data_IF_718650509230
#
_entry.id   IF_718650509230
#
_cell.length_a   1.000
_cell.length_b   1.000
_cell.length_c   1.000
_cell.angle_alpha   90.00
_cell.angle_beta   90.00
_cell.angle_gamma   90.00
#
_symmetry.space_group_name_H-M   'P 1'
#
loop_
_entity.id
_entity.type
_entity.pdbx_description
1 polymer ?
#
# COMPACT_ATOMS: atom_id res chain seq x y z
N UNK A 1 -8.98 1.19 6.94
CA UNK A 1 -8.63 -0.44 5.62
C UNK A 1 -7.52 -0.65 4.80
N UNK A 2 -7.32 -1.38 4.91
CA UNK A 2 -5.35 -1.17 4.02
C UNK A 2 -6.15 -1.74 2.36
N UNK A 3 -6.23 -0.83 1.25
CA UNK A 3 -7.08 -0.77 -0.12
C UNK A 3 -6.22 -1.36 -0.69
N UNK A 4 -6.45 -1.90 -2.26
CA UNK A 4 -5.44 -2.34 -2.97
C UNK A 4 -4.56 -0.73 -3.90
N UNK A 5 -5.44 0.36 -3.28
CA UNK A 5 -4.97 1.43 -3.60
C UNK A 5 -3.80 1.94 -3.32
N UNK A 6 -3.66 1.70 -2.02
CA UNK A 6 -2.94 1.64 -0.92
C UNK A 6 -1.21 1.08 -0.94
N UNK A 7 -1.83 -0.19 -1.70
CA UNK A 7 -0.45 -0.68 -2.03
C UNK A 7 0.30 -0.13 -3.37
N UNK A 8 -0.86 -0.26 -4.30
CA UNK A 8 -0.15 0.28 -5.29
C UNK A 8 0.30 2.55 -5.65
N UNK A 9 -0.24 2.67 -4.66
CA UNK A 9 0.54 3.99 -4.15
C UNK A 9 1.72 4.05 -3.65
N UNK A 10 2.16 2.88 -2.62
CA UNK A 10 2.89 2.55 -1.98
C UNK A 10 4.37 1.96 -2.87
N UNK A 11 3.80 0.72 -4.07
CA UNK A 11 4.54 0.84 -5.01
C UNK A 11 5.24 1.97 -5.88
N UNK A 12 4.18 2.80 -6.08
CA UNK A 12 4.77 4.01 -7.07
C UNK A 12 5.61 4.81 -6.27
N UNK A 13 5.56 4.81 -4.76
CA UNK A 13 6.64 5.79 -3.99
C UNK A 13 7.85 4.90 -3.86
N UNK A 14 7.93 4.00 -4.20
CA UNK A 14 8.92 3.42 -3.52
C UNK A 14 9.90 3.24 -5.19
N UNK A 15 9.45 3.36 -6.15
CA UNK A 15 9.52 3.27 -7.79
C UNK A 15 10.33 4.66 -7.63
N UNK A 16 9.27 6.08 -7.32
CA UNK A 16 9.44 7.49 -7.32
C UNK A 16 11.08 7.79 -6.85
N UNK A 17 11.14 7.05 -5.61
CA UNK A 17 12.34 6.81 -4.68
C UNK A 17 13.39 6.11 -5.57
N UNK A 18 13.80 5.66 -5.75
CA UNK A 18 14.40 4.64 -7.25
C UNK A 18 14.67 5.34 -8.13
N UNK A 19 13.88 6.38 -9.07
CA UNK A 19 14.09 7.11 -10.18
C UNK A 19 14.45 8.33 -9.95
N UNK A 20 14.88 8.49 -8.28
CA UNK A 20 15.97 9.80 -7.96
C UNK A 20 14.95 10.75 -7.22
N UNK A 21 13.97 10.78 -6.71
CA UNK A 21 12.84 11.91 -6.01
C UNK A 21 13.56 11.27 -4.33
N UNK A 22 13.58 12.29 -4.16
CA UNK A 22 14.14 12.30 -3.03
C UNK A 22 13.11 12.13 -1.44
N UNK A 23 11.88 12.30 -2.17
CA UNK A 23 10.55 12.36 -1.31
C UNK A 23 9.24 11.72 -1.84
N UNK A 24 8.31 10.53 -1.51
CA UNK A 24 7.35 9.81 -1.99
C UNK A 24 6.19 10.31 -0.87
N UNK A 25 4.97 10.67 -1.57
CA UNK A 25 3.55 10.81 -0.87
C UNK A 25 2.92 10.01 -1.08
N UNK A 26 2.39 9.17 0.02
CA UNK A 26 1.64 8.23 -0.27
C UNK A 26 0.64 8.06 0.83
N UNK A 27 -0.77 8.27 0.40
CA UNK A 27 -2.03 7.82 1.06
C UNK A 27 -1.84 6.55 1.71
N UNK A 28 -2.02 6.65 2.70
CA UNK A 28 -2.88 5.88 4.24
C UNK A 28 -4.25 6.34 5.11
N UNK A 29 -5.30 5.96 4.34
CA UNK A 29 -6.33 6.10 5.24
C UNK A 29 -6.63 7.14 5.21
N UNK A 30 -6.37 7.98 4.45
CA UNK A 30 -6.80 9.34 4.07
C UNK A 30 -6.13 10.31 4.82
N UNK A 31 -4.87 9.99 5.23
CA UNK A 31 -3.66 10.81 5.51
C UNK A 31 -2.52 10.77 4.45
N UNK A 32 -1.98 11.43 4.26
CA UNK A 32 -0.78 11.82 3.22
C UNK A 32 0.63 11.39 4.25
N UNK A 33 1.47 10.61 4.00
CA UNK A 33 2.59 10.18 4.80
C UNK A 33 3.74 10.50 3.73
N UNK A 34 4.92 11.17 3.88
CA UNK A 34 6.12 11.47 3.41
C UNK A 34 7.26 10.52 3.44
N UNK A 35 7.01 9.72 2.49
CA UNK A 35 8.77 8.89 2.87
C UNK A 35 9.98 9.31 2.24
N UNK A 36 10.56 9.33 2.80
CA UNK A 36 12.35 9.47 2.15
C UNK A 36 13.36 8.52 1.97
N UNK A 37 13.90 9.04 1.28
CA UNK A 37 15.25 8.37 1.23
C UNK A 37 16.10 7.06 2.61
N UNK A 38 15.67 7.90 3.61
CA UNK A 38 15.83 7.76 5.07
C UNK A 38 14.45 6.23 5.32
N UNK A 39 13.49 6.41 5.16
CA UNK A 39 12.46 5.37 5.56
C UNK A 39 12.10 4.63 4.06
N UNK A 40 13.11 4.57 3.43
CA UNK A 40 12.59 3.30 2.05
C UNK A 40 12.19 1.80 3.20
N UNK A 41 13.35 1.36 4.29
CA UNK A 41 13.36 0.66 4.97
C UNK A 41 12.29 0.15 5.59
N UNK A 42 11.30 1.24 6.12
CA UNK A 42 9.94 1.22 6.58
C UNK A 42 8.95 1.41 5.30
N UNK A 43 8.93 1.77 4.20
CA UNK A 43 8.47 2.10 3.39
C UNK A 43 8.00 0.30 2.97
N UNK A 44 9.62 -0.31 2.73
CA UNK A 44 9.39 -1.97 2.42
C UNK A 44 8.65 -2.76 3.14
N UNK A 45 9.03 -2.38 4.52
CA UNK A 45 8.19 -3.37 5.82
C UNK A 45 6.52 -2.85 5.92
N UNK A 46 5.92 -1.82 5.14
CA UNK A 46 4.82 -1.00 5.14
C UNK A 46 3.69 -2.29 3.79
N UNK A 47 4.77 -1.75 2.64
CA UNK A 47 4.37 -2.47 1.39
C UNK A 47 4.02 -4.29 1.50
N UNK A 48 5.12 -4.88 2.87
CA UNK A 48 4.66 -6.35 2.78
C UNK A 48 3.64 -6.42 3.90
N UNK A 49 3.54 -5.23 4.59
CA UNK A 49 2.34 -5.48 5.78
C UNK A 49 0.72 -5.25 5.31
N UNK A 50 1.19 -4.05 4.18
CA UNK A 50 -0.10 -4.00 3.38
C UNK A 50 -0.31 -5.37 2.58
N UNK A 51 0.31 -6.02 1.86
CA UNK A 51 0.57 -7.03 1.09
C UNK A 51 -0.17 -8.24 1.61
N UNK A 52 -0.02 -8.37 3.20
CA UNK A 52 -0.50 -9.27 3.97
C UNK A 52 -2.24 -9.30 4.21
N UNK A 53 -1.98 -7.82 4.49
CA UNK A 53 -3.31 -7.60 4.88
C UNK A 53 -4.83 -7.44 4.34
N UNK A 54 -4.24 -7.25 2.75
CA UNK A 54 -4.22 -7.12 1.31
C UNK A 54 -4.94 -9.02 1.02
N UNK A 55 -3.98 -9.58 0.95
CA UNK A 55 -3.64 -11.00 0.79
C UNK A 55 -4.63 -11.73 1.91
N UNK A 56 -4.87 -11.44 3.14
CA UNK A 56 -5.94 -12.29 3.58
C UNK A 56 -7.12 -11.16 3.31
N UNK A 57 -7.73 -10.04 3.43
CA UNK A 57 -8.55 -9.96 2.65
C UNK A 57 -8.99 -10.03 1.62
N UNK A 58 -8.32 -9.96 0.25
CA UNK A 58 -8.96 -10.73 -0.88
C UNK A 58 -9.34 -12.59 -0.89
N UNK A 59 -9.34 -12.84 0.19
CA UNK A 59 -9.92 -14.22 0.37
C UNK A 59 -11.67 -14.73 0.98
N UNK A 60 -11.93 -12.87 1.18
CA UNK A 60 -12.70 -12.84 1.61
C UNK A 60 -13.42 -12.05 0.78
N UNK A 61 -13.42 -12.17 -0.70
CA UNK A 61 -14.33 -12.04 -1.73
C UNK A 61 -14.77 -13.02 -2.51
N UNK A 62 -15.28 -14.25 -1.73
CA UNK A 62 -16.05 -15.24 -2.11
C UNK A 62 -17.60 -14.88 -2.50
N UNK A 63 -18.16 -14.88 -3.90
CA UNK A 63 -19.47 -13.90 -4.10
C UNK A 63 -20.60 -14.20 -3.07
N UNK A 64 -20.71 -12.93 -3.00
CA UNK A 64 -22.07 -12.82 -1.63
C UNK A 64 -23.29 -12.94 -3.02
N UNK A 65 -23.71 -14.27 -3.26
CA UNK A 65 -24.82 -14.48 -4.27
C UNK A 65 -25.77 -14.19 -2.65
N UNK A 66 -26.81 -13.53 -3.36
CA UNK A 66 -27.66 -13.21 -2.92
C UNK A 66 -28.63 -14.24 -3.84
N UNK A 67 -29.57 -15.02 -2.96
CA UNK A 67 -31.00 -15.30 -3.90
C UNK A 67 -31.07 -16.55 -2.84
N UNK A 68 -32.71 -16.48 -2.05
CA UNK A 68 -33.27 -17.53 -1.99
C UNK A 68 -33.14 -17.87 -0.39
#
# INVERSE_FOLDING_TARGET
MATQTDLDAARAALHDLMMGKRVATVQKDGRRVEFTATSVTDLKKYIAELESQIGITQRRRGPAGFYA
#
